data_IF_779294476552
#
_entry.id   IF_779294476552
#
_cell.length_a   1.000
_cell.length_b   1.000
_cell.length_c   1.000
_cell.angle_alpha   90.00
_cell.angle_beta   90.00
_cell.angle_gamma   90.00
#
_symmetry.space_group_name_H-M   'P 1'
#
loop_
_entity.id
_entity.type
_entity.pdbx_description
1 polymer ?
#
# COMPACT_ATOMS: atom_id res chain seq x y z
N UNK A 1 -10.53 23.07 11.38
CA UNK A 1 -8.80 23.44 11.46
C UNK A 1 -8.75 21.94 12.39
N UNK A 2 -7.76 20.98 11.90
CA UNK A 2 -7.49 19.77 12.46
C UNK A 2 -6.69 19.57 13.81
N UNK A 3 -6.60 20.75 14.19
CA UNK A 3 -5.63 21.10 15.60
C UNK A 3 -4.42 20.36 15.73
N UNK A 4 -3.56 20.55 14.28
CA UNK A 4 -1.74 20.15 14.17
C UNK A 4 -0.95 21.59 14.66
N UNK A 5 -0.01 20.93 15.54
CA UNK A 5 1.10 21.65 15.67
C UNK A 5 1.27 22.67 13.85
N UNK A 6 1.63 24.25 14.10
CA UNK A 6 2.68 24.37 13.20
C UNK A 6 3.85 24.22 12.52
N UNK A 7 4.85 23.23 13.60
CA UNK A 7 5.52 22.68 12.79
C UNK A 7 5.73 21.22 12.80
N UNK A 8 4.48 20.53 12.65
CA UNK A 8 3.95 19.20 12.43
C UNK A 8 5.25 18.69 11.41
N UNK A 9 4.73 19.42 10.33
CA UNK A 9 5.32 19.21 8.88
C UNK A 9 7.15 19.56 8.71
N UNK A 10 7.57 19.72 9.96
CA UNK A 10 9.10 19.76 10.10
C UNK A 10 9.30 18.24 11.23
N UNK A 11 8.63 18.18 12.11
CA UNK A 11 8.67 17.16 12.75
C UNK A 11 8.75 15.80 12.29
N UNK A 12 7.67 15.54 11.05
CA UNK A 12 7.33 14.60 10.56
C UNK A 12 8.33 14.75 9.04
N UNK A 13 9.32 15.42 8.57
CA UNK A 13 10.70 15.43 8.30
C UNK A 13 11.87 15.12 8.74
N UNK A 14 12.05 15.40 9.82
CA UNK A 14 12.95 15.22 10.96
C UNK A 14 13.18 13.73 10.95
N UNK A 15 11.49 12.90 11.53
CA UNK A 15 11.65 11.06 11.71
C UNK A 15 11.84 10.71 10.51
N UNK A 16 11.69 11.08 9.68
CA UNK A 16 12.02 10.55 8.15
C UNK A 16 13.49 10.51 7.92
N UNK A 17 14.26 11.80 7.93
CA UNK A 17 15.49 11.73 8.01
C UNK A 17 16.59 11.39 8.71
N UNK A 18 16.11 10.68 10.26
CA UNK A 18 16.85 10.26 11.26
C UNK A 18 16.51 8.71 11.26
N UNK A 19 15.80 8.23 10.03
CA UNK A 19 14.90 7.01 10.22
C UNK A 19 16.60 5.90 9.78
N UNK A 20 16.74 5.00 10.56
CA UNK A 20 17.85 4.31 10.42
C UNK A 20 17.35 3.05 9.70
N UNK A 21 18.33 1.92 9.04
CA UNK A 21 17.96 0.82 8.88
C UNK A 21 17.35 -0.09 9.45
N UNK A 22 17.72 -0.11 10.82
CA UNK A 22 17.15 -1.05 11.70
C UNK A 22 15.56 -0.48 11.74
N UNK A 23 15.43 0.63 12.29
CA UNK A 23 13.94 0.64 12.13
C UNK A 23 13.14 0.50 10.82
N UNK A 24 13.71 0.77 9.65
CA UNK A 24 12.75 0.27 8.68
C UNK A 24 12.68 -0.99 8.63
N UNK A 25 13.49 -1.63 8.88
CA UNK A 25 13.65 -3.31 9.07
C UNK A 25 12.08 -3.86 10.72
N UNK A 26 12.77 -3.17 11.36
CA UNK A 26 11.13 -3.55 12.25
C UNK A 26 10.26 -3.15 11.87
N UNK A 27 9.66 -1.50 11.55
CA UNK A 27 8.32 -1.44 10.79
C UNK A 27 7.97 -2.21 9.58
N UNK A 28 9.18 -2.75 8.84
CA UNK A 28 8.38 -3.83 7.21
C UNK A 28 8.16 -5.22 8.15
N UNK A 29 9.16 -5.38 9.08
CA UNK A 29 8.53 -7.03 9.94
C UNK A 29 6.99 -6.69 10.63
N UNK A 30 6.64 -5.83 11.51
CA UNK A 30 5.75 -5.59 11.97
C UNK A 30 4.33 -5.46 10.97
N UNK A 31 4.84 -4.20 9.83
CA UNK A 31 3.44 -3.77 9.22
C UNK A 31 3.01 -4.53 7.74
N UNK A 32 4.74 -4.95 7.12
CA UNK A 32 4.44 -5.25 5.57
C UNK A 32 4.65 -6.91 5.67
N UNK A 33 3.66 -8.06 6.04
CA UNK A 33 3.42 -8.77 6.07
C UNK A 33 2.07 -9.78 4.56
N UNK A 34 3.10 -10.44 3.48
CA UNK A 34 2.61 -10.14 2.33
C UNK A 34 1.04 -11.05 2.34
N UNK A 35 1.15 -12.21 3.62
CA UNK A 35 -0.04 -12.78 3.96
C UNK A 35 -1.29 -11.65 4.18
N UNK A 36 -1.03 -10.41 4.84
CA UNK A 36 -2.38 -9.49 5.29
C UNK A 36 -2.46 -8.33 4.27
N UNK A 37 -1.58 -8.01 3.24
CA UNK A 37 -1.26 -7.57 2.03
C UNK A 37 -2.45 -7.65 1.19
N UNK A 38 -3.14 -6.45 0.50
CA UNK A 38 -3.98 -5.95 -0.07
C UNK A 38 -3.38 -5.87 -1.44
N UNK A 39 -3.72 -6.13 -2.35
CA UNK A 39 -2.62 -5.96 -3.82
C UNK A 39 -3.59 -5.58 -4.56
N UNK A 40 -3.54 -4.05 -5.27
CA UNK A 40 -4.31 -3.33 -6.17
C UNK A 40 -3.20 -3.03 -7.37
N UNK A 41 -3.29 -3.52 -8.49
CA UNK A 41 -3.46 -3.42 -9.56
C UNK A 41 -3.91 -2.81 -10.46
N UNK A 42 -3.85 -1.21 -11.27
CA UNK A 42 -4.11 -1.19 -12.38
C UNK A 42 -3.56 -1.25 -13.60
N UNK A 43 -4.21 -1.50 -14.45
CA UNK A 43 -3.95 -2.18 -15.61
C UNK A 43 -5.10 -2.82 -16.88
N UNK A 44 -4.25 -3.09 -17.98
CA UNK A 44 -5.36 -4.50 -18.65
C UNK A 44 -5.47 -5.44 -18.01
N UNK A 45 -6.47 -5.76 -17.70
CA UNK A 45 -7.27 -7.54 -17.06
C UNK A 45 -6.95 -8.19 -18.13
N UNK A 46 -6.77 -7.85 -19.41
CA UNK A 46 -6.56 -8.97 -20.53
C UNK A 46 -5.72 -9.39 -20.61
N UNK A 47 -4.34 -8.64 -20.10
CA UNK A 47 -2.65 -9.02 -20.16
C UNK A 47 -2.25 -9.63 -19.14
N UNK A 48 -2.86 -9.16 -17.91
CA UNK A 48 -2.26 -9.52 -16.65
C UNK A 48 -2.30 -10.79 -15.82
N UNK A 49 -3.66 -10.66 -15.72
CA UNK A 49 -4.46 -11.59 -15.06
C UNK A 49 -4.26 -12.23 -14.69
N UNK A 50 -3.83 -13.67 -15.61
CA UNK A 50 -3.43 -14.74 -15.88
C UNK A 50 -1.56 -14.53 -15.08
N UNK A 51 -0.56 -14.04 -14.77
CA UNK A 51 0.65 -13.84 -14.78
C UNK A 51 -0.11 -13.12 -13.11
N UNK A 52 -0.79 -12.59 -12.91
CA UNK A 52 -1.32 -12.09 -11.40
C UNK A 52 -1.71 -13.13 -10.28
N UNK A 53 -2.34 -14.46 -11.07
CA UNK A 53 -2.72 -15.47 -10.29
C UNK A 53 -1.26 -16.47 -10.24
N UNK A 54 -0.18 -16.30 -11.05
CA UNK A 54 1.26 -17.00 -11.01
C UNK A 54 1.86 -16.67 -10.21
N UNK A 55 1.56 -15.71 -9.36
CA UNK A 55 2.45 -14.56 -8.19
C UNK A 55 1.81 -15.75 -7.01
N UNK A 56 1.23 -16.08 -6.78
CA UNK A 56 0.92 -17.00 -5.93
C UNK A 56 0.26 -16.22 -4.58
N UNK A 57 0.04 -15.34 -4.74
CA UNK A 57 -1.21 -14.04 -3.91
C UNK A 57 -2.29 -14.73 -3.72
N UNK A 58 -2.93 -15.20 -4.05
CA UNK A 58 -4.55 -15.75 -4.31
C UNK A 58 -4.93 -15.54 -6.04
N UNK A 59 -5.96 -15.80 -6.01
CA UNK A 59 -7.02 -15.62 -7.27
C UNK A 59 -7.23 -14.17 -7.27
N UNK A 60 -6.62 -13.26 -8.43
CA UNK A 60 -7.11 -11.71 -8.30
C UNK A 60 -8.33 -11.34 -8.56
N UNK A 61 -8.94 -10.41 -8.03
CA UNK A 61 -10.15 -9.82 -7.95
C UNK A 61 -10.52 -8.41 -8.59
N UNK A 62 -11.75 -8.98 -10.66
CA UNK A 62 -11.70 -7.63 -10.92
C UNK A 62 -12.77 -6.52 -10.51
N UNK A 63 -12.05 -5.45 -10.33
CA UNK A 63 -12.96 -4.16 -9.50
C UNK A 63 -14.04 -3.84 -10.65
N UNK A 64 -13.57 -3.34 -11.80
CA UNK A 64 -14.48 -2.27 -12.25
C UNK A 64 -16.03 -2.81 -12.75
N UNK A 65 -16.46 -4.21 -12.45
CA UNK A 65 -17.36 -4.71 -12.77
C UNK A 65 -18.69 -4.93 -11.61
N UNK A 66 -17.75 -4.32 -10.05
CA UNK A 66 -18.53 -4.22 -9.22
C UNK A 66 -19.02 -3.20 -8.26
N UNK A 67 -17.76 -2.02 -8.88
CA UNK A 67 -18.47 -0.53 -8.51
C UNK A 67 -18.85 0.12 -9.84
N UNK A 68 -20.32 0.23 -9.69
CA UNK A 68 -20.55 1.29 -10.37
C UNK A 68 -20.20 2.31 -10.07
N UNK A 69 -19.66 3.52 -11.01
CA UNK A 69 -19.32 4.94 -10.70
C UNK A 69 -19.92 5.65 -9.87
N UNK A 70 -19.64 6.25 -8.51
CA UNK A 70 -20.68 6.49 -7.68
C UNK A 70 -20.95 7.82 -8.55
N UNK A 71 -22.52 8.14 -8.19
CA UNK A 71 -23.70 8.99 -8.77
C UNK A 71 -22.54 10.45 -8.16
#
# INVERSE_FOLDING_TARGET
DYGWSPDYVKEREQIVKDMTKEQISELAQKYANPDQMIWLVVGDAKTQMDRLEQLGFGEPILINNRFKEGN
#
